data_IF_296576601032
#
_entry.id   IF_296576601032
#
_cell.length_a   1.000
_cell.length_b   1.000
_cell.length_c   1.000
_cell.angle_alpha   90.00
_cell.angle_beta   90.00
_cell.angle_gamma   90.00
#
_symmetry.space_group_name_H-M   'P 1'
#
loop_
_entity.id
_entity.type
_entity.pdbx_description
1 polymer ?
#
# COMPACT_ATOMS: atom_id res chain seq x y z
N UNK A 1 4.19 -30.50 9.17
CA UNK A 1 3.97 -29.42 8.18
C UNK A 1 2.80 -28.88 8.07
N UNK A 2 2.26 -27.62 9.12
CA UNK A 2 0.77 -27.10 8.34
C UNK A 2 0.62 -26.32 7.04
N UNK A 3 0.07 -27.21 6.05
CA UNK A 3 -0.53 -26.28 4.73
C UNK A 3 -0.90 -25.10 5.31
N UNK A 4 -0.53 -23.98 4.86
CA UNK A 4 -0.84 -22.74 4.79
C UNK A 4 -1.28 -22.48 3.95
N UNK A 5 -3.19 -21.88 4.20
CA UNK A 5 -3.71 -21.62 2.75
C UNK A 5 -3.47 -20.52 1.99
N UNK A 6 -3.84 -20.83 0.74
CA UNK A 6 -3.52 -19.25 0.19
C UNK A 6 -3.87 -18.48 0.32
N UNK A 7 -5.31 -18.33 0.95
CA UNK A 7 -5.87 -17.13 1.26
C UNK A 7 -5.61 -16.60 2.96
N UNK A 8 -4.66 -17.53 3.49
CA UNK A 8 -4.34 -17.38 4.89
C UNK A 8 -2.74 -16.44 4.55
N UNK A 9 -2.11 -17.24 3.58
CA UNK A 9 -1.00 -16.35 3.17
C UNK A 9 -1.59 -14.83 2.58
N UNK A 10 -2.40 -14.46 1.72
CA UNK A 10 -2.85 -13.54 1.13
C UNK A 10 -3.14 -12.41 2.47
N UNK A 11 -3.73 -12.90 3.50
CA UNK A 11 -3.83 -12.52 4.38
C UNK A 11 -2.94 -11.94 5.82
N UNK A 12 -2.20 -12.87 5.60
CA UNK A 12 -0.51 -12.29 6.53
C UNK A 12 -0.07 -11.34 5.69
N UNK A 13 0.33 -11.66 4.15
CA UNK A 13 0.40 -10.32 3.59
C UNK A 13 0.35 -9.10 3.51
N UNK A 14 -1.04 -8.99 3.92
CA UNK A 14 -1.94 -7.90 4.20
C UNK A 14 -1.63 -7.20 5.52
N UNK A 15 -1.55 -8.11 6.29
CA UNK A 15 -1.46 -7.44 7.80
C UNK A 15 0.25 -7.09 7.54
N UNK A 16 1.47 -7.36 6.70
CA UNK A 16 2.79 -6.92 6.76
C UNK A 16 2.49 -5.48 6.16
N UNK A 17 1.95 -5.31 5.61
CA UNK A 17 1.32 -4.32 4.49
C UNK A 17 0.97 -3.04 5.32
N UNK A 18 -0.18 -3.59 6.42
CA UNK A 18 -0.84 -2.63 7.64
C UNK A 18 0.35 -2.23 8.80
N UNK A 19 1.04 -3.10 8.74
CA UNK A 19 2.03 -3.08 9.42
C UNK A 19 3.35 -1.82 9.43
N UNK A 20 3.69 -2.00 7.79
CA UNK A 20 4.26 -1.45 7.25
C UNK A 20 3.66 0.08 7.39
N UNK A 21 2.27 0.58 7.14
CA UNK A 21 1.38 1.29 7.04
C UNK A 21 1.68 2.35 8.11
N UNK A 22 1.32 1.69 9.07
CA UNK A 22 1.85 2.31 10.70
C UNK A 22 2.82 2.92 11.35
N UNK A 23 3.92 2.28 10.44
CA UNK A 23 5.12 2.49 11.32
C UNK A 23 5.49 3.57 10.59
N UNK A 24 4.85 4.02 9.17
CA UNK A 24 5.07 4.90 8.04
C UNK A 24 4.17 6.60 8.88
N UNK A 25 3.52 5.72 9.30
CA UNK A 25 2.83 6.67 9.72
C UNK A 25 3.14 7.40 11.24
N UNK A 26 3.30 6.75 12.21
CA UNK A 26 4.48 6.54 13.60
C UNK A 26 5.09 8.11 12.96
N UNK A 27 6.10 7.24 11.86
CA UNK A 27 7.22 8.34 11.59
C UNK A 27 6.82 9.67 11.19
N UNK A 28 6.28 9.59 10.23
CA UNK A 28 5.24 10.65 9.49
C UNK A 28 4.84 12.11 10.68
N UNK A 29 3.84 11.12 12.06
CA UNK A 29 3.21 12.21 13.09
C UNK A 29 4.93 12.70 13.62
N UNK A 30 6.16 12.05 13.55
CA UNK A 30 6.91 12.13 14.86
C UNK A 30 7.42 13.88 13.73
N UNK A 31 7.42 13.61 12.43
CA UNK A 31 8.63 14.19 11.77
C UNK A 31 7.77 15.74 11.29
N UNK A 32 5.93 15.33 11.30
CA UNK A 32 5.31 16.93 11.01
C UNK A 32 5.53 17.20 12.57
N UNK A 33 5.70 16.78 13.45
CA UNK A 33 5.73 17.96 15.02
C UNK A 33 6.88 18.70 14.97
N UNK A 34 8.08 18.62 14.72
CA UNK A 34 9.17 19.57 14.40
C UNK A 34 8.86 20.57 13.28
N UNK A 35 8.01 21.73 12.86
CA UNK A 35 7.93 22.62 12.54
C UNK A 35 9.01 22.95 11.12
N UNK A 36 10.12 23.09 11.24
CA UNK A 36 11.20 23.00 10.61
C UNK A 36 11.50 21.72 9.58
N UNK A 37 11.21 20.74 9.87
CA UNK A 37 11.10 19.28 8.96
C UNK A 37 10.07 19.50 8.24
N UNK A 38 9.29 19.83 8.71
CA UNK A 38 7.55 19.78 8.16
C UNK A 38 7.42 20.79 6.94
N UNK A 39 8.19 22.13 7.14
CA UNK A 39 7.51 23.23 6.34
C UNK A 39 9.13 23.31 5.19
N UNK A 40 10.26 22.33 5.56
CA UNK A 40 11.48 21.92 4.54
C UNK A 40 11.01 20.89 3.95
N UNK A 41 10.48 19.87 4.31
CA UNK A 41 10.38 18.55 3.46
C UNK A 41 8.92 18.14 3.29
N UNK A 42 7.87 19.22 3.07
CA UNK A 42 6.68 18.70 3.38
C UNK A 42 5.97 17.77 1.50
N UNK A 43 7.24 18.01 0.64
CA UNK A 43 7.25 17.06 -0.48
C UNK A 43 7.47 15.74 0.01
N UNK A 44 8.54 15.56 0.84
CA UNK A 44 8.82 14.42 1.04
C UNK A 44 8.25 13.20 1.84
N UNK A 45 7.60 13.95 2.69
CA UNK A 45 6.55 13.76 3.61
C UNK A 45 5.30 13.63 2.93
N UNK A 46 4.83 13.90 1.87
CA UNK A 46 3.96 13.46 1.38
C UNK A 46 4.27 12.60 0.53
N UNK A 47 5.20 11.97 -0.01
CA UNK A 47 5.45 11.24 -0.68
C UNK A 47 5.73 9.85 0.18
N UNK A 48 5.93 9.90 1.59
CA UNK A 48 5.84 8.86 2.48
C UNK A 48 4.32 8.43 2.72
N UNK A 49 3.38 10.02 3.06
CA UNK A 49 1.55 9.32 2.96
C UNK A 49 1.27 8.13 1.77
N UNK A 50 1.96 8.98 0.79
CA UNK A 50 1.76 8.13 -0.50
C UNK A 50 2.38 6.57 -0.76
N UNK A 51 2.91 6.03 0.35
CA UNK A 51 3.93 5.26 -0.12
C UNK A 51 2.47 4.39 1.37
N UNK A 52 2.19 5.00 2.52
CA UNK A 52 1.23 4.54 3.27
C UNK A 52 -0.15 4.41 2.60
N UNK A 53 -0.76 5.14 2.47
CA UNK A 53 -2.00 4.90 1.00
C UNK A 53 -2.11 3.84 0.17
N UNK A 54 -0.43 3.31 -0.78
CA UNK A 54 -0.12 2.41 -1.40
C UNK A 54 -0.31 0.92 -0.75
N UNK A 55 -0.08 1.15 0.67
CA UNK A 55 -0.04 0.15 1.19
C UNK A 55 -1.37 -0.36 2.06
N UNK A 56 -1.93 0.71 2.02
CA UNK A 56 -3.28 0.45 2.37
C UNK A 56 -3.91 -0.29 1.56
N UNK A 57 -4.07 -0.01 0.20
CA UNK A 57 -4.73 -0.10 -1.02
C UNK A 57 -4.33 -1.67 -1.67
N UNK A 58 -3.15 -1.91 -1.51
CA UNK A 58 -2.58 -3.50 -1.78
C UNK A 58 -2.99 -4.16 -0.54
N UNK A 59 -3.00 -3.76 0.65
CA UNK A 59 -3.46 -4.61 1.80
C UNK A 59 -5.28 -4.35 1.29
N UNK A 60 -5.82 -3.98 1.32
CA UNK A 60 -7.28 -3.99 0.78
C UNK A 60 -7.64 -4.88 -0.83
N UNK A 61 -6.78 -5.15 -1.23
CA UNK A 61 -7.00 -6.10 -2.42
C UNK A 61 -6.38 -7.47 -2.24
N UNK A 62 -5.48 -7.62 -1.43
CA UNK A 62 -5.05 -8.77 -0.74
C UNK A 62 -6.22 -9.81 0.07
N UNK A 63 -7.09 -8.87 1.06
CA UNK A 63 -7.90 -9.40 1.42
C UNK A 63 -9.31 -9.49 0.74
N UNK A 64 -9.47 -9.54 -0.65
CA UNK A 64 -10.35 -9.19 -1.67
C UNK A 64 -10.84 -10.70 -1.76
N UNK A 65 -12.00 -10.95 -2.21
CA UNK A 65 -12.35 -12.67 -2.22
C UNK A 65 -12.43 -12.49 -4.34
N UNK A 66 -12.17 -11.62 -5.02
CA UNK A 66 -11.34 -11.72 -6.12
C UNK A 66 -10.37 -10.38 -6.50
N UNK A 67 -9.06 -10.86 -5.98
CA UNK A 67 -7.94 -9.56 -6.51
C UNK A 67 -8.37 -9.28 -7.67
N UNK A 68 -8.49 -9.80 -8.75
CA UNK A 68 -8.59 -9.28 -9.56
C UNK A 68 -9.81 -8.10 -10.34
N UNK A 69 -10.76 -8.31 -10.07
CA UNK A 69 -11.94 -7.57 -9.58
C UNK A 69 -11.62 -6.15 -8.80
N UNK A 70 -11.09 -6.80 -7.51
CA UNK A 70 -10.57 -5.42 -6.53
C UNK A 70 -9.52 -4.35 -7.07
N UNK A 71 -8.44 -5.42 -7.45
CA UNK A 71 -7.11 -4.55 -8.24
C UNK A 71 -7.66 -3.46 -9.09
N UNK A 72 -8.51 -3.87 -10.39
CA UNK A 72 -9.43 -2.89 -11.55
C UNK A 72 -9.92 -1.72 -10.62
N UNK A 73 -10.62 -1.90 -9.16
CA UNK A 73 -11.43 -0.73 -8.71
C UNK A 73 -10.48 -0.18 -7.68
N UNK A 74 -9.16 -0.32 -7.74
CA UNK A 74 -8.73 0.09 -6.74
C UNK A 74 -8.33 2.03 -6.51
N UNK A 75 -8.65 2.46 -5.71
CA UNK A 75 -8.82 3.86 -5.75
C UNK A 75 -7.77 4.40 -5.87
N UNK A 76 -6.76 4.08 -5.70
CA UNK A 76 -5.23 4.28 -5.98
C UNK A 76 -4.89 4.33 -7.50
N UNK A 77 -4.66 5.67 -8.27
CA UNK A 77 -4.59 5.32 -9.69
C UNK A 77 -3.49 4.37 -10.23
N UNK A 78 -2.46 4.54 -9.38
CA UNK A 78 -1.16 4.14 -9.48
C UNK A 78 -1.19 2.33 -9.77
N UNK A 79 -2.25 1.70 -9.10
CA UNK A 79 -2.64 0.42 -9.18
C UNK A 79 -2.76 0.24 -10.42
N UNK A 80 -4.21 0.33 -10.79
CA UNK A 80 -4.72 0.36 -11.90
C UNK A 80 -4.14 0.79 -13.31
N UNK A 81 -3.11 2.08 -13.38
CA UNK A 81 -2.32 2.57 -14.17
C UNK A 81 -1.06 1.16 -14.33
N UNK A 82 -0.61 0.73 -13.08
CA UNK A 82 0.51 -0.34 -13.77
C UNK A 82 -0.41 -1.47 -14.07
N UNK A 83 -1.02 -2.16 -13.43
CA UNK A 83 -1.95 -2.99 -14.05
C UNK A 83 -2.14 -3.12 -15.58
N UNK A 84 -2.84 -2.20 -16.27
CA UNK A 84 -2.57 -1.98 -17.78
C UNK A 84 -1.26 -1.90 -18.32
N UNK A 85 0.13 -1.33 -17.94
CA UNK A 85 1.12 -1.62 -18.16
C UNK A 85 1.73 -3.15 -18.07
N UNK A 86 1.44 -4.01 -17.20
CA UNK A 86 1.43 -5.48 -17.20
C UNK A 86 0.94 -6.37 -18.67
N UNK A 87 -0.18 -6.12 -18.36
CA UNK A 87 -0.84 -6.94 -19.74
C UNK A 87 -0.70 -6.20 -20.90
N UNK A 88 0.07 -4.91 -21.38
CA UNK A 88 0.36 -4.43 -22.18
C UNK A 88 2.00 -5.03 -23.05
N UNK A 89 2.57 -6.21 -21.71
CA UNK A 89 4.34 -6.45 -21.93
C UNK A 89 3.87 -7.84 -22.54
N UNK A 90 2.64 -8.68 -22.20
CA UNK A 90 1.95 -9.83 -22.38
C UNK A 90 1.26 -10.29 -23.74
N UNK A 91 1.62 -9.25 -24.78
CA UNK A 91 1.02 -8.95 -25.91
C UNK A 91 1.53 -9.01 -26.57
#
# INVERSE_FOLDING_TARGET
>A
MTSISHEDLLAMLADELDAARAQLEALGVTLIGDANVATRHMTELQSLDHVGQRCASIASILRADDLHAASHAAKLESIPARLATLNQKTH
#
